data_IF_765820026629
#
_entry.id   IF_765820026629
#
_cell.length_a   1.000
_cell.length_b   1.000
_cell.length_c   1.000
_cell.angle_alpha   90.00
_cell.angle_beta   90.00
_cell.angle_gamma   90.00
#
_symmetry.space_group_name_H-M   'P 1'
#
loop_
_entity.id
_entity.type
_entity.pdbx_description
1 polymer ?
#
# COMPACT_ATOMS: atom_id res chain seq x y z
N UNK A 1 17.11 52.10 -4.28
CA UNK A 1 16.88 50.44 -4.10
C UNK A 1 16.87 49.88 -2.37
N UNK A 2 15.73 49.88 -1.82
CA UNK A 2 15.96 49.07 -0.32
C UNK A 2 16.30 48.06 0.15
N UNK A 3 17.72 47.80 0.48
CA UNK A 3 18.25 46.89 1.26
C UNK A 3 17.39 46.35 2.20
N UNK A 4 17.10 44.62 2.15
CA UNK A 4 16.58 44.45 2.75
C UNK A 4 17.02 44.16 4.24
N UNK A 5 16.75 43.94 5.69
CA UNK A 5 17.13 44.02 6.56
C UNK A 5 17.91 42.88 7.18
N UNK A 6 19.29 42.30 7.55
CA UNK A 6 19.72 41.60 7.96
C UNK A 6 18.99 40.39 8.58
N UNK A 7 18.66 40.72 9.94
CA UNK A 7 17.08 40.53 10.63
C UNK A 7 16.51 39.10 9.55
N UNK A 8 15.80 40.11 8.93
CA UNK A 8 14.76 39.27 7.87
C UNK A 8 15.41 37.58 6.72
N UNK A 9 16.74 38.15 6.41
CA UNK A 9 17.77 37.29 6.19
C UNK A 9 17.81 36.26 6.99
N UNK A 10 18.09 36.12 8.24
CA UNK A 10 18.37 34.99 9.18
C UNK A 10 17.29 34.59 9.53
N UNK A 11 16.51 35.27 9.50
CA UNK A 11 14.70 34.41 9.70
C UNK A 11 14.13 33.83 8.61
N UNK A 12 14.46 34.08 7.11
CA UNK A 12 14.48 33.46 6.21
C UNK A 12 15.09 32.32 6.41
N UNK A 13 16.45 32.23 6.23
CA UNK A 13 17.03 31.07 6.35
C UNK A 13 16.97 29.78 7.38
N UNK A 14 16.49 30.47 8.58
CA UNK A 14 16.24 29.66 9.98
C UNK A 14 14.87 28.77 9.92
N UNK A 15 13.85 29.53 8.53
CA UNK A 15 12.11 28.78 8.67
C UNK A 15 12.84 27.44 7.31
N UNK A 16 13.79 27.61 6.48
CA UNK A 16 13.57 26.51 5.38
C UNK A 16 14.63 25.45 6.21
N UNK A 17 14.87 25.33 6.99
CA UNK A 17 15.77 23.94 7.60
C UNK A 17 15.22 22.98 8.70
N UNK A 18 13.46 23.31 9.23
CA UNK A 18 12.61 22.48 9.72
C UNK A 18 12.24 21.12 8.91
N UNK A 19 12.71 20.66 7.93
CA UNK A 19 11.78 19.63 6.80
C UNK A 19 12.93 18.30 7.61
N UNK A 20 12.90 18.21 8.27
CA UNK A 20 13.34 16.80 8.82
C UNK A 20 12.26 15.54 8.76
N UNK A 21 12.34 15.11 7.20
CA UNK A 21 11.83 14.13 6.33
C UNK A 21 12.10 12.96 7.61
N UNK A 22 11.00 12.55 7.82
CA UNK A 22 10.68 10.91 9.08
C UNK A 22 10.45 10.20 7.89
N UNK A 23 11.38 9.55 7.12
CA UNK A 23 11.21 8.71 6.32
C UNK A 23 10.64 7.15 7.55
N UNK A 24 9.12 7.03 7.08
CA UNK A 24 8.28 6.21 8.17
C UNK A 24 8.73 4.64 7.04
N UNK A 25 9.95 4.10 7.84
CA UNK A 25 10.15 2.75 7.09
C UNK A 25 8.37 1.66 8.08
N UNK A 26 7.74 2.32 7.01
CA UNK A 26 5.87 1.25 6.71
C UNK A 26 6.66 -0.31 7.53
N UNK A 27 6.41 -0.63 9.09
CA UNK A 27 7.20 -1.77 9.00
C UNK A 27 5.98 -3.06 8.38
N UNK A 28 7.19 -3.73 7.56
CA UNK A 28 6.53 -4.40 6.46
C UNK A 28 5.38 -5.54 7.39
N UNK A 29 4.17 -5.29 7.93
CA UNK A 29 3.76 -6.21 8.41
C UNK A 29 3.66 -7.66 7.95
N UNK A 30 3.59 -8.75 8.45
CA UNK A 30 3.63 -10.52 8.15
C UNK A 30 2.74 -10.55 6.98
N UNK A 31 2.94 -11.76 6.04
CA UNK A 31 1.68 -11.81 5.25
C UNK A 31 0.71 -12.42 6.30
N UNK A 32 0.28 -12.74 7.30
CA UNK A 32 -0.54 -13.05 7.79
C UNK A 32 -1.05 -12.02 8.40
N UNK A 33 -0.34 -10.91 8.77
CA UNK A 33 -1.00 -9.70 9.22
C UNK A 33 -2.41 -9.22 8.35
N UNK A 34 -2.78 -9.60 8.03
CA UNK A 34 -4.14 -9.44 7.11
C UNK A 34 -5.43 -8.34 7.87
N UNK A 35 -5.16 -7.19 7.09
CA UNK A 35 -5.98 -6.32 8.05
C UNK A 35 -7.47 -5.95 7.17
N UNK A 36 -8.11 -5.40 8.30
CA UNK A 36 -9.78 -5.97 8.07
C UNK A 36 -9.88 -4.40 6.78
N UNK A 37 -8.80 -3.74 6.10
CA UNK A 37 -8.90 -2.94 4.96
C UNK A 37 -8.74 -3.89 3.76
N UNK A 38 -7.62 -4.50 4.21
CA UNK A 38 -7.07 -5.40 2.78
C UNK A 38 -7.76 -6.13 2.36
N UNK A 39 -8.77 -7.10 3.39
CA UNK A 39 -10.35 -7.90 2.99
C UNK A 39 -10.91 -7.15 2.39
N UNK A 40 -11.60 -5.93 3.09
CA UNK A 40 -12.53 -4.97 2.13
C UNK A 40 -12.17 -4.56 0.96
N UNK A 41 -11.09 -3.92 1.08
CA UNK A 41 -10.14 -3.70 -0.34
C UNK A 41 -10.56 -4.90 -1.71
N UNK A 42 -10.43 -6.42 -0.66
CA UNK A 42 -10.08 -7.33 -2.05
C UNK A 42 -11.87 -7.65 -2.70
N UNK A 43 -12.62 -7.85 -1.81
CA UNK A 43 -13.99 -7.93 -1.55
C UNK A 43 -14.67 -6.82 -3.04
N UNK A 44 -14.34 -5.68 -2.46
CA UNK A 44 -14.98 -4.27 -3.16
C UNK A 44 -14.41 -4.63 -4.70
N UNK A 45 -13.11 -5.12 -4.88
CA UNK A 45 -12.67 -5.36 -6.35
C UNK A 45 -12.47 -6.83 -6.63
N UNK A 46 -13.78 -7.35 -6.48
CA UNK A 46 -14.22 -8.45 -6.76
C UNK A 46 -14.95 -8.67 -8.49
N UNK A 47 -14.83 -9.27 -9.17
CA UNK A 47 -15.24 -9.23 -10.51
C UNK A 47 -16.85 -9.76 -10.54
N UNK A 48 -18.27 -9.35 -10.52
CA UNK A 48 -19.10 -9.84 -10.37
C UNK A 48 -19.52 -11.01 -11.43
N UNK A 49 -18.49 -11.46 -12.90
CA UNK A 49 -19.27 -12.13 -13.91
C UNK A 49 -18.40 -13.33 -14.16
N UNK A 50 -16.86 -13.55 -13.48
CA UNK A 50 -15.89 -14.21 -13.43
C UNK A 50 -15.40 -14.83 -12.15
N UNK A 51 -15.03 -15.32 -12.04
CA UNK A 51 -13.90 -16.58 -11.21
C UNK A 51 -12.49 -15.70 -11.22
N UNK A 52 -12.11 -15.52 -9.63
CA UNK A 52 -11.35 -14.74 -9.18
C UNK A 52 -10.04 -15.54 -8.16
N UNK A 53 -8.98 -15.61 -9.03
CA UNK A 53 -7.80 -16.15 -8.08
C UNK A 53 -6.89 -15.07 -8.11
N UNK A 54 -6.96 -14.71 -7.01
CA UNK A 54 -5.98 -13.29 -6.57
C UNK A 54 -5.22 -13.24 -5.17
N UNK A 55 -4.09 -12.35 -5.39
CA UNK A 55 -3.67 -11.98 -3.63
C UNK A 55 -4.40 -10.74 -3.13
N UNK A 56 -4.78 -11.10 -1.86
CA UNK A 56 -4.74 -10.13 -0.77
C UNK A 56 -3.89 -9.45 -0.29
N UNK A 57 -2.65 -9.80 -0.05
CA UNK A 57 -1.63 -9.58 0.64
C UNK A 57 -0.45 -10.35 0.15
N UNK A 58 0.53 -9.92 -0.39
CA UNK A 58 2.13 -10.49 -0.59
C UNK A 58 2.84 -9.77 0.01
N UNK A 59 4.09 -10.10 0.96
CA UNK A 59 5.33 -9.67 1.06
C UNK A 59 6.28 -10.17 0.60
N UNK A 60 7.81 -9.68 0.75
CA UNK A 60 8.63 -10.06 0.25
C UNK A 60 9.23 -10.43 1.64
N UNK A 61 10.10 -11.70 1.72
CA UNK A 61 10.82 -11.46 3.17
C UNK A 61 12.41 -12.44 2.42
N UNK A 62 12.67 -11.86 1.96
CA UNK A 62 14.07 -11.94 1.19
C UNK A 62 14.12 -13.12 -0.16
N UNK A 63 14.43 -13.82 0.34
CA UNK A 63 14.96 -15.34 -0.55
C UNK A 63 13.02 -15.25 -1.25
N UNK A 64 12.19 -15.66 -0.75
CA UNK A 64 11.28 -16.01 -1.19
C UNK A 64 10.09 -14.93 -1.04
N UNK A 65 8.65 -15.17 -1.71
CA UNK A 65 7.46 -14.46 -0.96
C UNK A 65 6.30 -15.21 -0.09
N UNK A 66 6.13 -14.49 0.46
CA UNK A 66 4.44 -14.95 1.49
C UNK A 66 3.26 -14.21 1.03
N UNK A 67 2.43 -14.95 0.63
CA UNK A 67 1.06 -14.15 0.24
C UNK A 67 -0.07 -14.65 1.17
N UNK A 68 -0.86 -14.11 0.94
CA UNK A 68 -2.51 -14.97 1.64
C UNK A 68 -3.41 -14.65 -0.15
N UNK A 69 -3.83 -15.30 -0.11
CA UNK A 69 -4.66 -15.22 -1.69
C UNK A 69 -6.14 -15.40 -0.83
N UNK A 70 -7.28 -14.96 -2.05
CA UNK A 70 -8.09 -14.96 -2.00
C UNK A 70 -9.29 -15.80 -3.16
N UNK A 71 -9.93 -17.00 -3.08
CA UNK A 71 -10.34 -17.19 -4.31
C UNK A 71 -11.71 -16.92 -4.30
N UNK A 72 -12.55 -16.58 -5.36
CA UNK A 72 -14.09 -16.17 -5.72
C UNK A 72 -14.52 -16.79 -6.59
N UNK A 73 -15.45 -17.73 -6.40
CA UNK A 73 -16.01 -18.61 -7.60
C UNK A 73 -17.72 -18.52 -7.07
N UNK A 74 -17.88 -17.14 -8.38
CA UNK A 74 -19.41 -16.96 -8.36
C UNK A 74 -20.67 -17.86 -8.59
N UNK A 75 -21.58 -18.43 -7.70
CA UNK A 75 -22.61 -19.40 -7.72
C UNK A 75 -22.97 -19.36 -8.76
N UNK A 76 -23.39 -18.48 -9.42
CA UNK A 76 -24.36 -18.29 -11.27
C UNK A 76 -23.30 -18.84 -12.76
N UNK A 77 -21.71 -18.60 -11.80
CA UNK A 77 -20.97 -18.68 -12.89
C UNK A 77 -20.01 -19.76 -12.84
N UNK A 78 -20.30 -21.23 -13.11
CA UNK A 78 -19.40 -22.50 -13.26
C UNK A 78 -18.08 -22.04 -14.23
N UNK A 79 -17.23 -21.21 -13.81
CA UNK A 79 -15.66 -21.22 -13.77
C UNK A 79 -15.69 -22.43 -14.24
N UNK A 80 -14.77 -22.58 -15.95
CA UNK A 80 -14.15 -24.17 -16.34
C UNK A 80 -12.91 -23.90 -15.25
N UNK A 81 -11.94 -25.35 -16.14
CA UNK A 81 -10.92 -25.68 -14.63
C UNK A 81 -10.30 -24.81 -14.96
N UNK A 82 -9.37 -24.54 -13.74
CA UNK A 82 -8.46 -23.27 -13.08
C UNK A 82 -7.39 -23.95 -13.25
N UNK A 83 -6.56 -23.36 -14.45
CA UNK A 83 -5.46 -23.72 -14.41
C UNK A 83 -4.31 -23.26 -13.92
N UNK A 84 -4.10 -23.74 -12.52
CA UNK A 84 -2.70 -23.15 -11.38
C UNK A 84 -1.55 -23.61 -12.03
#
# INVERSE_FOLDING_TARGET
MPTLNPIVHALLIGLASSALAVSAHAQQGTAVDVLTTDIASFINALPRDAVSDRPIRVVDVGDYRVGVYGVFRPKDFLGGANLH
#
